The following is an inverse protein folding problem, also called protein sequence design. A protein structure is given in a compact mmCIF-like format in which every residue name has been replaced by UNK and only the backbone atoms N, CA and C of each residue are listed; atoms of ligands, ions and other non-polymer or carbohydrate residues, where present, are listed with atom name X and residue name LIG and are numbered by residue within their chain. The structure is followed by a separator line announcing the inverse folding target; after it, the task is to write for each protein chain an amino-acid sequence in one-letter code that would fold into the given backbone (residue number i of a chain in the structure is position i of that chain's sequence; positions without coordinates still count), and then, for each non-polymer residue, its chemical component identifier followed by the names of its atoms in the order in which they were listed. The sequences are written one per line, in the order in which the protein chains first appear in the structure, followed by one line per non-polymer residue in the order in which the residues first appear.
data_IF_079953618015
#
_entry.id   IF_079953618015
#
_cell.length_a   1.000
_cell.length_b   1.000
_cell.length_c   1.000
_cell.angle_alpha   90.00
_cell.angle_beta   90.00
_cell.angle_gamma   90.00
#
_symmetry.space_group_name_H-M   'P 1'
#
loop_
_entity.id
_entity.type
_entity.pdbx_description
1 polymer ?
#
# COMPACT_ATOMS: atom_id res chain seq x y z
N UNK A 1 35.62 -25.59 1.84
CA UNK A 1 35.13 -23.97 1.65
C UNK A 1 34.02 -23.72 1.03
N UNK A 2 33.24 -23.25 1.88
CA UNK A 2 31.88 -22.61 1.25
C UNK A 2 32.19 -21.11 1.20
N UNK A 3 32.11 -20.78 -0.34
CA UNK A 3 31.82 -19.86 -0.91
C UNK A 3 30.70 -19.04 -0.50
N UNK A 4 30.68 -18.12 0.62
CA UNK A 4 29.50 -16.96 0.76
C UNK A 4 29.57 -15.63 0.24
N UNK A 5 28.66 -16.44 -1.14
CA UNK A 5 28.67 -15.13 -2.47
C UNK A 5 27.95 -14.27 -1.64
N UNK A 6 28.91 -13.23 -1.54
CA UNK A 6 28.13 -11.39 -0.75
C UNK A 6 26.87 -11.39 -1.81
N UNK A 7 25.51 -11.43 -2.00
CA UNK A 7 24.54 -10.23 -2.29
C UNK A 7 25.10 -9.05 -3.04
N UNK A 8 25.75 -9.16 -4.03
CA UNK A 8 25.61 -7.16 -4.18
C UNK A 8 24.65 -6.33 -4.81
N UNK A 9 24.48 -5.15 -4.39
CA UNK A 9 23.73 -4.16 -5.18
C UNK A 9 23.45 -4.11 -6.58
N UNK A 10 24.65 -4.83 -7.20
CA UNK A 10 24.73 -4.81 -8.84
C UNK A 10 24.05 -6.04 -9.11
N UNK A 11 24.24 -7.21 -8.22
CA UNK A 11 23.08 -8.46 -8.47
C UNK A 11 21.62 -8.25 -8.16
N UNK A 12 21.54 -7.07 -7.68
CA UNK A 12 19.95 -6.61 -6.96
C UNK A 12 19.45 -6.17 -8.27
N UNK A 13 20.15 -5.06 -8.73
CA UNK A 13 19.88 -4.29 -10.14
C UNK A 13 19.15 -5.27 -11.09
N UNK A 14 21.01 -6.61 -11.62
CA UNK A 14 20.66 -7.33 -12.35
C UNK A 14 19.26 -7.60 -12.69
N UNK A 15 18.27 -8.14 -11.12
CA UNK A 15 17.53 -8.87 -11.08
C UNK A 15 16.05 -7.89 -11.34
N UNK A 16 16.09 -6.61 -11.32
CA UNK A 16 14.90 -6.25 -11.24
C UNK A 16 14.77 -5.67 -12.89
N UNK A 17 13.27 -6.16 -13.08
CA UNK A 17 11.97 -6.04 -14.31
C UNK A 17 12.49 -4.76 -14.86
N UNK A 18 13.09 -4.95 -16.23
CA UNK A 18 12.23 -3.89 -17.15
C UNK A 18 11.66 -4.63 -18.42
N UNK A 19 10.94 -3.81 -18.40
CA UNK A 19 9.93 -3.59 -19.76
C UNK A 19 10.58 -2.80 -21.51
N UNK A 20 11.20 -3.22 -22.15
CA UNK A 20 11.31 -2.24 -23.46
C UNK A 20 10.53 -1.46 -23.99
N UNK A 21 9.38 -2.11 -23.97
CA UNK A 21 8.14 -1.76 -24.25
C UNK A 21 7.11 -1.49 -23.59
N UNK A 22 6.55 -1.01 -22.28
CA UNK A 22 5.41 -1.40 -21.22
C UNK A 22 4.16 -1.05 -22.08
N UNK A 23 3.87 -2.38 -21.82
CA UNK A 23 2.22 -1.84 -22.31
C UNK A 23 1.19 -1.28 -21.63
N UNK A 24 1.24 -1.64 -20.25
CA UNK A 24 0.05 -1.61 -18.98
C UNK A 24 0.45 -0.82 -18.18
N UNK A 25 -0.22 -0.45 -16.97
CA UNK A 25 0.22 0.29 -15.91
C UNK A 25 1.23 -0.24 -15.21
N UNK A 26 1.34 -1.71 -15.24
CA UNK A 26 2.21 -2.55 -14.20
C UNK A 26 3.73 -2.26 -14.75
N UNK A 27 3.75 -2.72 -16.07
CA UNK A 27 4.93 -2.45 -16.78
C UNK A 27 5.25 -1.14 -16.75
N UNK A 28 4.83 -0.03 -16.55
CA UNK A 28 5.04 1.42 -16.83
C UNK A 28 5.68 1.55 -15.23
N UNK A 29 5.03 0.96 -14.26
CA UNK A 29 5.88 1.49 -12.51
C UNK A 29 6.83 0.98 -12.39
N UNK A 30 6.62 -0.40 -12.82
CA UNK A 30 7.86 -1.72 -13.05
C UNK A 30 8.94 -0.60 -13.61
N UNK A 31 9.11 -0.23 -14.78
CA UNK A 31 9.77 0.67 -15.28
C UNK A 31 10.42 2.15 -14.23
N UNK A 32 9.52 2.75 -13.64
CA UNK A 32 9.67 4.01 -12.88
C UNK A 32 10.47 3.77 -12.05
N UNK A 33 10.12 2.47 -11.07
CA UNK A 33 10.82 1.81 -9.91
C UNK A 33 12.08 1.22 -10.46
N UNK A 34 12.43 0.82 -11.37
CA UNK A 34 13.71 0.34 -11.84
C UNK A 34 14.51 1.85 -12.28
N UNK A 35 14.24 2.69 -12.97
CA UNK A 35 14.87 3.88 -13.49
C UNK A 35 14.86 4.76 -11.76
N UNK A 36 14.08 4.55 -11.00
CA UNK A 36 14.80 4.97 -9.29
C UNK A 36 15.70 4.29 -9.08
N UNK A 37 15.50 2.82 -8.57
CA UNK A 37 16.45 2.35 -7.97
C UNK A 37 17.56 1.37 -8.14
N UNK A 38 18.05 1.70 -10.09
CA UNK A 38 18.80 1.43 -10.62
C UNK A 38 19.45 2.46 -11.18
N UNK A 39 19.23 3.77 -11.78
CA UNK A 39 19.78 4.70 -11.99
C UNK A 39 19.77 6.14 -11.17
N UNK A 40 19.05 6.07 -9.61
CA UNK A 40 18.45 6.75 -8.52
C UNK A 40 18.24 8.27 -9.60
N UNK A 41 17.13 8.08 -10.45
CA UNK A 41 16.65 9.14 -11.01
C UNK A 41 15.17 9.63 -9.79
N UNK A 42 15.65 11.14 -9.82
CA UNK A 42 14.36 11.54 -8.65
C UNK A 42 13.37 12.05 -9.69
N UNK A 43 13.21 12.17 -10.38
CA UNK A 43 11.91 12.53 -11.32
C UNK A 43 11.35 11.10 -11.56
N UNK A 44 12.12 9.86 -11.95
CA UNK A 44 11.06 8.85 -12.21
C UNK A 44 10.53 8.45 -10.87
N UNK A 45 11.29 8.53 -9.50
CA UNK A 45 10.37 8.67 -8.72
C UNK A 45 9.31 9.00 -8.11
N UNK A 46 9.58 10.87 -8.84
CA UNK A 46 8.39 11.54 -8.43
C UNK A 46 6.81 11.26 -9.24
N UNK A 47 7.28 10.49 -11.04
CA UNK A 47 6.19 10.20 -11.60
C UNK A 47 6.21 8.76 -11.30
N UNK A 48 6.55 8.08 -10.55
CA UNK A 48 5.83 6.59 -9.53
C UNK A 48 5.38 7.07 -8.55
N UNK A 49 5.25 8.05 -7.90
CA UNK A 49 4.46 8.53 -7.21
C UNK A 49 3.31 9.05 -7.53
N UNK A 50 3.40 9.79 -8.52
CA UNK A 50 2.01 10.34 -9.03
C UNK A 50 1.36 9.12 -9.80
N UNK A 51 1.40 8.74 -10.49
CA UNK A 51 1.02 7.56 -11.65
C UNK A 51 0.36 6.35 -10.38
N UNK A 52 0.88 5.86 -9.64
CA UNK A 52 0.89 4.99 -8.14
C UNK A 52 -0.71 5.29 -7.61
N UNK A 53 -0.59 6.91 -6.81
CA UNK A 53 -2.07 7.92 -6.63
C UNK A 53 -3.00 7.70 -7.67
N UNK A 54 -2.98 8.02 -9.20
CA UNK A 54 -3.95 7.69 -10.06
C UNK A 54 -4.69 6.66 -10.17
N UNK A 55 -3.60 5.11 -9.93
CA UNK A 55 -4.15 4.27 -9.88
C UNK A 55 -4.65 3.64 -8.79
N UNK A 56 -4.43 3.78 -7.52
CA UNK A 56 -4.57 3.88 -6.11
C UNK A 56 -5.68 4.55 -5.96
N UNK A 57 -6.35 5.51 -6.58
CA UNK A 57 -7.76 6.43 -6.72
C UNK A 57 -8.93 5.39 -7.49
N UNK A 58 -8.26 4.58 -8.58
CA UNK A 58 -8.96 3.91 -9.31
C UNK A 58 -9.40 2.65 -8.71
N UNK A 59 -8.70 2.20 -7.93
CA UNK A 59 -9.16 0.86 -7.12
C UNK A 59 -9.84 0.87 -6.16
N UNK A 60 -9.93 1.93 -5.36
CA UNK A 60 -10.65 2.59 -4.41
C UNK A 60 -11.52 2.69 -4.72
N UNK A 61 -12.21 3.44 -5.99
CA UNK A 61 -13.18 3.85 -6.71
C UNK A 61 -14.19 2.57 -6.99
N UNK A 62 -13.41 1.55 -7.42
CA UNK A 62 -13.87 0.16 -8.09
C UNK A 62 -14.41 -0.35 -6.80
N UNK A 63 -13.52 -0.86 -5.97
CA UNK A 63 -13.72 -1.37 -4.07
C UNK A 63 -15.40 -0.93 -3.49
N UNK A 64 -15.06 1.12 -3.76
CA UNK A 64 -16.22 1.59 -3.07
C UNK A 64 -17.73 0.70 -3.81
N UNK A 65 -17.81 1.04 -5.48
CA UNK A 65 -18.71 0.67 -5.83
C UNK A 65 -18.61 -0.91 -5.77
N UNK A 66 -17.93 -2.13 -5.57
CA UNK A 66 -18.07 -3.04 -5.38
C UNK A 66 -18.72 -3.76 -3.90
N UNK A 67 -18.26 -2.99 -2.82
CA UNK A 67 -18.68 -3.21 -1.15
C UNK A 67 -19.76 -2.27 -0.76
N UNK A 68 -20.00 -0.96 -1.93
CA UNK A 68 -21.20 0.08 -1.08
C UNK A 68 -20.77 0.56 0.11
N UNK A 69 -19.32 0.85 0.48
CA UNK A 69 -19.49 2.20 1.16
C UNK A 69 -19.05 3.24 0.77
N UNK A 70 -19.36 4.57 1.59
CA UNK A 70 -18.91 6.11 1.05
C UNK A 70 -17.53 6.31 1.73
N UNK A 71 -16.69 7.28 1.06
CA UNK A 71 -15.82 8.46 1.65
C UNK A 71 -15.81 9.45 1.16
N UNK A 72 -15.59 10.58 2.24
CA UNK A 72 -15.59 11.60 1.33
C UNK A 72 -14.01 11.62 1.29
N UNK A 73 -14.24 13.59 0.32
CA UNK A 73 -12.80 13.47 -1.04
C UNK A 73 -11.66 13.89 0.49
N UNK A 74 -11.82 13.92 1.53
CA UNK A 74 -10.44 14.42 2.08
C UNK A 74 -10.19 12.35 2.76
N UNK A 75 -10.71 11.72 3.33
CA UNK A 75 -10.82 10.55 3.49
C UNK A 75 -10.51 9.41 2.05
N UNK A 76 -11.02 9.60 0.98
CA UNK A 76 -10.42 9.26 -0.13
C UNK A 76 -9.05 9.89 -0.94
N UNK A 77 -8.34 10.85 -0.52
CA UNK A 77 -7.12 11.48 -0.92
C UNK A 77 -6.17 11.00 0.17
N UNK A 78 -6.76 10.63 1.32
CA UNK A 78 -5.20 10.34 2.74
C UNK A 78 -5.61 8.58 2.60
N UNK A 79 -6.48 7.87 2.26
CA UNK A 79 -6.05 6.49 1.67
C UNK A 79 -5.71 6.20 0.49
N UNK A 80 -5.61 7.04 -0.29
CA UNK A 80 -5.02 6.85 -1.92
C UNK A 80 -2.95 6.83 -1.42
N UNK A 81 -2.74 8.27 -0.71
CA UNK A 81 -1.58 7.93 0.25
C UNK A 81 -1.07 7.32 0.97
N UNK A 82 -2.29 6.15 1.82
CA UNK A 82 -1.75 5.63 2.56
C UNK A 82 -1.79 4.09 2.16
N UNK A 83 -2.50 4.28 1.02
CA UNK A 83 -2.16 2.69 0.18
C UNK A 83 -1.07 2.63 -0.77
N UNK A 84 -0.59 4.33 -1.37
CA UNK A 84 1.12 4.18 -2.11
C UNK A 84 2.13 3.32 -0.48
N UNK A 85 2.08 4.81 0.33
CA UNK A 85 2.96 4.73 1.51
C UNK A 85 3.01 3.34 2.19
N UNK A 86 1.93 2.73 1.82
CA UNK A 86 2.41 0.85 2.55
C UNK A 86 3.06 -0.02 1.32
N UNK A 87 3.41 0.39 0.11
CA UNK A 87 4.34 -0.15 -1.03
C UNK A 87 5.45 0.45 -0.88
N UNK A 88 5.35 1.79 -0.90
CA UNK A 88 6.39 2.90 -1.37
C UNK A 88 7.95 2.38 0.49
N UNK A 89 6.93 2.50 1.74
CA UNK A 89 7.75 2.46 2.74
C UNK A 89 8.74 1.36 2.97
N UNK A 90 8.44 0.42 2.25
CA UNK A 90 9.40 -1.26 1.89
C UNK A 90 10.74 -0.66 1.29
N UNK A 91 11.12 0.00 0.20
CA UNK A 91 12.07 1.00 -0.45
C UNK A 91 12.85 1.55 0.28
N UNK A 92 12.29 2.31 1.50
CA UNK A 92 12.83 2.63 2.76
C UNK A 92 13.73 1.43 3.75
N UNK A 93 13.43 0.54 3.62
CA UNK A 93 13.90 -0.92 4.22
C UNK A 93 15.26 -1.31 3.40
N UNK A 94 15.51 0.00 2.43
CA UNK A 94 17.17 -0.77 2.16
C UNK A 94 17.95 -1.24 3.39
N UNK A 95 18.55 -2.36 2.66
CA UNK A 95 20.02 -3.02 3.29
C UNK A 95 21.00 -2.73 2.63
N UNK A 96 22.32 -3.03 3.13
CA UNK A 96 23.20 -2.54 2.33
C UNK A 96 23.45 -3.39 0.52
N UNK A 97 23.39 -3.80 0.96
CA UNK A 97 22.96 -4.85 -0.83
C UNK A 97 21.62 -5.28 -1.23
N UNK A 98 20.84 -4.79 -0.73
CA UNK A 98 19.20 -5.43 -1.06
C UNK A 98 18.04 -4.44 -1.07
N UNK A 99 16.86 -4.50 -1.46
CA UNK A 99 15.60 -2.90 -1.51
C UNK A 99 14.58 -4.59 -1.70
N UNK A 100 13.55 -4.06 -1.64
CA UNK A 100 12.56 -4.56 -1.48
C UNK A 100 11.84 -3.95 -2.77
N UNK A 101 11.45 -4.67 -3.61
CA UNK A 101 10.70 -4.27 -5.01
C UNK A 101 9.94 -4.71 -5.65
N UNK A 102 8.79 -4.51 -5.95
CA UNK A 102 7.47 -5.32 -6.99
C UNK A 102 8.29 -5.38 -8.47
N UNK A 103 8.16 -7.26 -8.47
CA UNK A 103 8.83 -7.24 -9.54
C UNK A 103 7.93 -8.04 -11.00
N UNK A 104 6.75 -8.30 -10.91
CA UNK A 104 5.98 -8.71 -11.30
C UNK A 104 4.15 -7.87 -11.81
N UNK A 105 3.56 -7.65 -10.93
CA UNK A 105 2.27 -6.83 -10.89
C UNK A 105 2.30 -5.70 -9.96
N UNK A 106 2.84 -4.43 -10.24
CA UNK A 106 2.29 -3.27 -9.58
C UNK A 106 1.67 -2.69 -8.94
N UNK A 107 0.59 -2.75 -10.15
CA UNK A 107 -1.04 -3.05 -9.52
C UNK A 107 -2.15 -3.32 -8.52
N UNK A 108 -0.93 -5.16 -8.47
CA UNK A 108 -1.80 -5.92 -7.47
C UNK A 108 -1.19 -5.35 -6.52
N UNK A 109 0.60 -4.62 -6.19
CA UNK A 109 0.41 -4.58 -5.02
C UNK A 109 0.22 -3.57 -4.42
N UNK A 110 -0.14 -2.39 -5.41
CA UNK A 110 -0.89 -1.46 -5.23
C UNK A 110 -2.30 -1.75 -4.68
N UNK A 111 -3.15 -2.92 -5.13
CA UNK A 111 -4.12 -3.20 -4.97
C UNK A 111 -4.54 -3.85 -3.36
N UNK A 112 -2.70 -4.29 -2.96
CA UNK A 112 -3.03 -4.82 -1.52
C UNK A 112 -2.75 -3.34 -0.18
N UNK A 113 -1.90 -2.89 -0.72
CA UNK A 113 -1.94 -1.02 -0.29
C UNK A 113 -2.97 -0.79 -0.06
N UNK A 114 -4.19 -0.91 -0.86
CA UNK A 114 -5.54 0.05 -1.10
C UNK A 114 -6.45 -1.20 -0.14
N UNK A 115 -6.46 -2.36 0.16
CA UNK A 115 -6.73 -3.04 0.81
C UNK A 115 -6.64 -2.80 2.62
N UNK A 116 -5.07 -2.71 2.62
CA UNK A 116 -4.59 -2.17 3.84
C UNK A 116 -5.13 -0.65 4.17
N UNK A 117 -4.94 -0.03 3.93
CA UNK A 117 -5.38 1.55 3.87
C UNK A 117 -6.60 1.55 4.44
N UNK A 118 -8.14 0.76 3.32
CA UNK A 118 -9.27 0.30 3.74
C UNK A 118 -9.80 -0.32 4.74
N UNK A 119 -9.21 -1.73 5.00
CA UNK A 119 -9.44 -2.64 6.14
C UNK A 119 -8.71 -2.55 7.08
N UNK A 120 -7.70 -2.24 7.18
CA UNK A 120 -6.66 -2.52 8.19
C UNK A 120 -6.61 -1.72 9.18
N UNK A 121 -7.11 -2.19 10.84
CA UNK A 121 -7.58 -1.93 11.58
C UNK A 121 -5.96 -1.97 12.53
N UNK A 122 -5.57 -1.17 13.29
CA UNK A 122 -4.56 -1.63 13.81
C UNK A 122 -5.45 -2.16 15.48
N UNK A 123 -4.27 -3.38 16.04
CA UNK A 123 -4.70 -3.96 17.09
C UNK A 123 -5.42 -3.21 18.15
N UNK A 124 -4.73 -1.97 18.10
CA UNK A 124 -5.48 -0.40 19.28
C UNK A 124 -6.83 -0.03 19.15
N UNK A 125 -7.23 -0.17 17.54
CA UNK A 125 -8.04 0.29 16.74
C UNK A 125 -9.27 -0.66 17.00
N UNK A 126 -9.02 -1.83 16.86
CA UNK A 126 -9.94 -2.72 16.85
C UNK A 126 -10.10 -3.59 18.34
N UNK A 127 -9.55 -2.67 19.30
CA UNK A 127 -9.05 -3.11 20.89
C UNK A 127 -10.29 -1.50 21.37
N UNK A 128 -10.02 -0.56 20.90
CA UNK A 128 -11.59 0.82 20.77
C UNK A 128 -12.64 0.65 20.24
N UNK A 129 -12.44 0.37 19.06
CA UNK A 129 -13.92 -0.56 18.42
C UNK A 129 -14.73 -1.36 19.46
N UNK A 130 -14.12 -2.59 19.96
CA UNK A 130 -14.82 -3.85 21.01
C UNK A 130 -15.29 -2.69 21.82
N UNK A 131 -14.00 -1.77 22.59
CA UNK A 131 -14.41 -1.15 23.71
C UNK A 131 -15.75 -0.53 24.27
N UNK A 132 -15.95 0.25 22.93
CA UNK A 132 -17.24 1.32 22.32
C UNK A 132 -18.41 0.83 22.43
N UNK A 133 -18.16 -0.65 21.73
CA UNK A 133 -19.72 -1.91 21.45
C UNK A 133 -19.73 -1.95 22.83
N UNK A 134 -18.94 -2.65 23.60
CA UNK A 134 -19.11 -3.26 25.25
C UNK A 134 -19.36 -1.82 25.91
N UNK A 135 -19.24 -0.53 26.09
CA UNK A 135 -19.73 0.48 26.31
C UNK A 135 -21.09 0.76 26.14
N UNK A 136 -21.52 0.83 24.52
CA UNK A 136 -23.22 0.93 23.88
C UNK A 136 -24.28 0.05 24.78
N UNK A 137 -23.29 -1.16 24.87
CA UNK A 137 -24.37 -2.18 25.45
C UNK A 137 -24.71 -2.34 26.47
N UNK A 138 -23.55 -1.64 27.09
CA UNK A 138 -23.71 -1.40 29.09
C UNK A 138 -24.87 -0.33 29.27
N UNK A 139 -25.16 0.67 28.44
CA UNK A 139 -26.07 2.14 28.17
C UNK A 139 -27.64 1.22 27.97
N UNK A 140 -27.60 0.08 26.91
CA UNK A 140 -28.84 -0.23 26.51
C UNK A 140 -29.18 -0.85 27.67
N UNK A 141 -28.66 -1.73 28.17
CA UNK A 141 -28.78 -2.87 29.42
C UNK A 141 -29.43 -1.62 30.29
N UNK A 142 -28.80 -0.71 30.78
CA UNK A 142 -29.71 0.38 31.96
C UNK A 142 -30.75 1.01 31.88
N UNK A 143 -31.46 0.96 30.52
CA UNK A 143 -32.69 1.48 30.27
C UNK A 143 -33.75 0.49 30.33
N UNK A 144 -33.47 -0.88 30.39
CA UNK A 144 -34.58 -1.61 30.65
C UNK A 144 -34.89 -1.70 32.16
N UNK A 145 -33.70 -1.66 33.11
CA UNK A 145 -34.38 -1.74 34.46
C UNK A 145 -35.03 -0.19 35.18
N UNK A 146 -34.97 1.15 34.38
CA UNK A 146 -35.69 1.64 34.65
C UNK A 146 -37.74 2.12 34.84
N UNK A 147 -38.08 0.84 33.82
CA UNK A 147 -39.63 0.71 33.91
C UNK A 147 -40.06 -0.54 34.51
N UNK A 148 -39.34 -0.65 36.01
CA UNK A 148 -39.79 -1.63 36.16
C UNK A 148 -40.00 -0.88 38.31
#
# INVERSE_FOLDING_TARGET
MFFFFEFTWQDFIDELPFYAEPKNDSEILINLQYAYLAKNDRKAHRDLWLKSIEIAKKLIRNERKQKGFYLDDADFEDKAIEALEYVLRRYSERKDNYCWSVRKNYVSALYNGVRHALYYQSKSEQLYTRLKKLEGRKNDNLHIWENY
#
